data_IF_408305758264
#
_entry.id   IF_408305758264
#
_cell.length_a   1.000
_cell.length_b   1.000
_cell.length_c   1.000
_cell.angle_alpha   90.00
_cell.angle_beta   90.00
_cell.angle_gamma   90.00
#
_symmetry.space_group_name_H-M   'P 1'
#
loop_
_entity.id
_entity.type
_entity.pdbx_description
1 polymer ?
#
# COMPACT_ATOMS: atom_id res chain seq x y z
N UNK A 1 -0.28 -5.71 -4.47
CA UNK A 1 -0.95 -4.61 -4.79
C UNK A 1 -0.58 -3.40 -5.83
N UNK A 2 -0.42 -2.98 -6.68
CA UNK A 2 -0.06 -1.75 -7.17
C UNK A 2 -0.60 -0.31 -7.19
N UNK A 3 0.05 0.43 -6.64
CA UNK A 3 -1.04 1.88 -7.01
C UNK A 3 -0.37 2.76 -7.64
N UNK A 4 -0.60 2.82 -9.58
CA UNK A 4 -0.03 3.58 -10.30
C UNK A 4 0.01 5.10 -10.05
N UNK A 5 0.77 5.89 -10.36
CA UNK A 5 1.16 7.50 -10.35
C UNK A 5 -0.04 7.68 -11.67
N UNK A 6 -1.88 7.81 -11.17
CA UNK A 6 -2.78 8.44 -12.12
C UNK A 6 -3.30 9.68 -12.10
N UNK A 7 -1.96 10.47 -11.75
CA UNK A 7 -2.14 12.33 -12.11
C UNK A 7 -2.90 12.84 -13.01
N UNK A 8 -2.87 11.98 -14.02
CA UNK A 8 -3.41 11.88 -15.64
C UNK A 8 -4.97 12.14 -15.71
N UNK A 9 -5.05 11.06 -14.96
CA UNK A 9 -6.73 10.80 -14.33
C UNK A 9 -7.25 11.50 -13.36
N UNK A 10 -5.99 12.57 -12.44
CA UNK A 10 -6.59 13.06 -11.25
C UNK A 10 -6.65 12.85 -10.01
N UNK A 11 -5.91 11.48 -10.16
CA UNK A 11 -6.04 10.87 -8.76
C UNK A 11 -4.54 10.96 -8.32
N UNK A 12 -4.77 11.65 -6.73
CA UNK A 12 -3.21 12.23 -5.96
C UNK A 12 -2.46 11.04 -5.53
N UNK A 13 -1.08 11.34 -5.70
CA UNK A 13 -0.30 10.27 -5.50
C UNK A 13 1.21 11.09 -4.90
N UNK A 14 1.30 10.36 -3.75
CA UNK A 14 2.96 10.42 -2.80
C UNK A 14 3.83 10.30 -3.53
N UNK A 15 4.36 11.69 -4.23
CA UNK A 15 5.30 12.52 -5.04
C UNK A 15 5.75 13.62 -4.24
N UNK A 16 5.60 14.66 -3.30
CA UNK A 16 6.32 15.29 -3.23
C UNK A 16 6.13 15.56 -1.48
N UNK A 17 6.02 14.75 -1.07
CA UNK A 17 5.66 15.19 0.29
C UNK A 17 6.64 13.65 1.09
N UNK A 18 7.85 13.91 2.13
CA UNK A 18 8.72 12.82 2.61
C UNK A 18 8.07 12.34 3.62
N UNK A 19 8.26 10.87 3.94
CA UNK A 19 7.16 9.95 4.54
C UNK A 19 8.60 9.59 5.95
N UNK A 20 7.82 9.22 6.67
CA UNK A 20 8.97 8.77 7.85
C UNK A 20 8.18 7.20 8.19
N UNK A 21 8.87 5.74 8.25
CA UNK A 21 8.55 4.88 8.66
C UNK A 21 8.49 4.30 10.04
N UNK A 22 6.72 3.80 10.32
CA UNK A 22 6.73 3.52 11.42
C UNK A 22 5.89 2.23 11.61
N UNK A 23 6.30 1.46 12.71
CA UNK A 23 5.91 0.43 13.13
C UNK A 23 5.33 0.66 14.43
N UNK A 24 3.79 -0.33 14.75
CA UNK A 24 3.23 -0.44 16.19
C UNK A 24 2.52 -1.81 16.19
N UNK A 25 1.90 -2.08 17.28
CA UNK A 25 1.18 -2.91 17.76
C UNK A 25 0.11 -1.95 18.75
N UNK A 26 -0.75 -2.35 18.51
CA UNK A 26 -2.00 -1.54 18.83
C UNK A 26 -3.35 -2.09 18.89
N UNK A 27 -4.26 -2.09 19.92
CA UNK A 27 -5.66 -2.73 20.07
C UNK A 27 -6.51 -2.12 18.80
N UNK A 28 -7.28 -2.27 18.55
CA UNK A 28 -8.07 -2.11 17.56
C UNK A 28 -9.98 -2.38 17.20
N UNK A 29 -10.11 -2.89 18.25
CA UNK A 29 -11.36 -3.45 19.12
C UNK A 29 -12.78 -2.93 17.40
N UNK A 30 -12.61 -2.06 17.30
CA UNK A 30 -13.74 -1.19 16.80
C UNK A 30 -13.71 -1.74 15.28
N UNK A 31 -12.86 -2.36 14.50
CA UNK A 31 -13.10 -2.87 13.04
C UNK A 31 -11.80 -3.96 13.05
N UNK A 32 -10.83 -4.40 13.75
CA UNK A 32 -10.05 -5.13 13.08
C UNK A 32 -10.59 -6.47 12.79
N UNK A 33 -11.07 -7.10 13.93
CA UNK A 33 -11.33 -8.41 13.59
C UNK A 33 -13.18 -8.83 13.91
N UNK A 34 -13.31 -9.01 12.55
CA UNK A 34 -14.87 -9.63 11.52
C UNK A 34 -15.58 -8.49 11.55
N UNK A 35 -14.89 -7.21 11.04
CA UNK A 35 -15.41 -5.75 11.20
C UNK A 35 -15.79 -5.06 12.80
N UNK A 36 -15.04 -5.70 13.65
CA UNK A 36 -15.48 -4.90 15.13
C UNK A 36 -16.31 -5.76 15.89
N UNK A 37 -16.85 -7.25 15.53
CA UNK A 37 -17.65 -8.37 16.14
C UNK A 37 -16.78 -8.52 17.41
N UNK A 38 -15.22 -9.17 17.27
CA UNK A 38 -14.71 -9.60 17.82
C UNK A 38 -13.81 -8.67 18.90
N UNK A 39 -13.88 -8.85 19.93
CA UNK A 39 -13.24 -7.82 20.88
C UNK A 39 -11.74 -9.02 21.22
N UNK A 40 -10.87 -7.80 21.82
CA UNK A 40 -9.50 -8.75 22.13
C UNK A 40 -9.77 -8.93 23.41
N UNK A 41 -9.59 -10.34 23.35
CA UNK A 41 -9.33 -11.14 24.75
C UNK A 41 -8.02 -10.65 25.53
N UNK A 42 -7.95 -10.22 26.61
CA UNK A 42 -6.96 -9.54 27.73
C UNK A 42 -6.60 -10.58 28.28
N UNK A 43 -7.40 -11.63 28.67
CA UNK A 43 -6.53 -12.64 29.30
C UNK A 43 -5.38 -13.61 28.66
N UNK A 44 -5.18 -13.15 27.08
CA UNK A 44 -4.38 -13.55 26.72
C UNK A 44 -3.02 -12.44 26.35
N UNK A 45 -2.90 -11.82 26.62
CA UNK A 45 -1.61 -10.68 27.50
C UNK A 45 -0.53 -11.87 27.47
N UNK A 46 0.56 -11.54 27.27
CA UNK A 46 0.99 -10.19 25.99
C UNK A 46 0.58 -10.84 24.57
N UNK A 47 0.54 -9.64 24.04
CA UNK A 47 0.29 -10.12 22.03
C UNK A 47 2.02 -9.20 21.91
N UNK A 48 2.33 -10.19 21.12
CA UNK A 48 4.17 -9.66 20.77
C UNK A 48 4.24 -9.85 19.43
N UNK A 49 4.74 -8.71 18.96
CA UNK A 49 5.45 -8.29 17.64
C UNK A 49 6.64 -8.66 17.46
N UNK A 50 7.41 -9.16 16.77
CA UNK A 50 8.72 -9.08 16.59
C UNK A 50 9.03 -9.05 15.57
N UNK A 51 10.36 -7.82 15.17
CA UNK A 51 10.87 -7.67 14.11
C UNK A 51 11.87 -7.77 14.04
N UNK A 52 12.81 -7.51 12.68
CA UNK A 52 14.05 -7.57 12.40
C UNK A 52 13.89 -7.59 10.62
N UNK A 53 15.37 -7.43 10.49
CA UNK A 53 15.97 -6.47 8.96
C UNK A 53 15.87 -5.29 8.75
N UNK A 54 15.33 -4.40 10.10
CA UNK A 54 15.16 -2.58 9.63
C UNK A 54 15.88 -2.23 8.42
N UNK A 55 15.57 -2.70 7.12
CA UNK A 55 16.31 -1.95 6.00
C UNK A 55 15.60 -0.83 5.35
N UNK A 56 16.80 0.00 4.99
CA UNK A 56 16.00 1.44 4.70
C UNK A 56 16.74 1.21 3.89
N UNK A 57 16.29 1.82 2.19
CA UNK A 57 17.31 1.79 1.22
C UNK A 57 16.16 3.51 0.39
N UNK A 58 16.47 4.10 1.00
CA UNK A 58 15.44 5.73 0.16
C UNK A 58 16.19 6.58 0.00
N UNK A 59 15.85 7.71 -0.86
CA UNK A 59 16.27 9.19 -0.71
C UNK A 59 15.65 9.89 0.12
N UNK A 60 17.06 10.37 0.99
CA UNK A 60 17.05 10.98 2.33
C UNK A 60 15.87 12.44 1.96
N UNK A 61 15.21 13.01 2.63
CA UNK A 61 15.09 14.20 1.86
C UNK A 61 14.26 14.82 3.64
N UNK A 62 14.39 16.30 4.09
CA UNK A 62 13.95 16.71 5.15
C UNK A 62 12.51 16.99 5.28
N UNK A 63 11.86 17.39 6.31
CA UNK A 63 10.27 17.75 5.57
C UNK A 63 9.95 19.05 5.21
N UNK A 64 10.93 20.01 4.89
CA UNK A 64 10.78 21.56 4.52
C UNK A 64 11.07 21.12 2.67
N UNK A 65 11.71 19.99 2.43
CA UNK A 65 12.18 19.84 1.19
C UNK A 65 10.85 18.63 0.40
N UNK A 66 10.97 19.36 -0.53
CA UNK A 66 9.42 18.76 -1.30
C UNK A 66 9.73 17.64 -2.89
N UNK A 67 10.92 17.16 -2.74
CA UNK A 67 11.80 16.63 -4.08
C UNK A 67 13.27 15.74 -3.29
N UNK A 68 13.47 14.33 -3.76
CA UNK A 68 14.49 14.01 -3.39
C UNK A 68 16.00 14.44 -4.61
N UNK A 69 16.48 14.73 -3.83
CA UNK A 69 18.08 15.48 -4.40
C UNK A 69 18.68 14.31 -5.48
N UNK A 70 18.79 13.29 -5.46
CA UNK A 70 19.20 11.78 -6.54
C UNK A 70 17.74 11.47 -7.51
N UNK A 71 16.99 12.01 -7.38
CA UNK A 71 15.49 11.77 -8.53
C UNK A 71 16.25 11.94 -9.85
N UNK A 72 15.76 10.57 -10.44
CA UNK A 72 16.21 9.77 -11.25
C UNK A 72 17.37 9.22 -11.94
N UNK A 73 18.33 9.44 -10.24
CA UNK A 73 19.06 8.26 -10.49
C UNK A 73 19.44 7.13 -9.64
N UNK A 74 18.72 6.57 -8.48
CA UNK A 74 18.30 5.73 -8.49
C UNK A 74 17.67 4.19 -9.32
N UNK A 75 18.46 3.20 -8.29
CA UNK A 75 17.82 1.76 -8.76
C UNK A 75 16.43 1.46 -9.06
N UNK A 76 15.82 2.45 -8.58
CA UNK A 76 14.30 2.14 -8.67
C UNK A 76 13.42 3.21 -9.95
N UNK A 77 14.25 3.95 -9.81
CA UNK A 77 14.04 5.66 -11.13
C UNK A 77 14.48 4.62 -12.50
N UNK A 78 14.75 3.56 -12.77
CA UNK A 78 15.22 2.92 -13.75
C UNK A 78 14.00 2.19 -14.65
N UNK A 79 14.13 2.12 -15.88
CA UNK A 79 12.96 2.02 -16.64
C UNK A 79 12.44 -0.03 -16.37
N UNK A 80 13.03 -0.79 -15.37
CA UNK A 80 12.95 -1.95 -15.07
C UNK A 80 12.02 -1.85 -14.20
N UNK A 81 11.76 -0.61 -13.60
CA UNK A 81 10.90 -0.43 -12.20
C UNK A 81 9.97 0.80 -12.78
N UNK A 82 9.44 1.17 -13.66
CA UNK A 82 8.26 1.52 -14.29
C UNK A 82 6.98 0.72 -14.07
N UNK A 83 7.15 -0.73 -14.48
CA UNK A 83 6.42 -1.46 -14.42
C UNK A 83 6.44 -2.59 -13.82
N UNK A 84 5.63 -3.48 -13.08
CA UNK A 84 5.62 -4.97 -13.05
C UNK A 84 6.27 -5.80 -14.18
N UNK A 85 6.95 -6.71 -14.12
CA UNK A 85 6.95 -7.39 -15.24
C UNK A 85 5.71 -8.77 -15.42
N UNK A 86 5.79 -9.48 -16.34
CA UNK A 86 4.54 -10.17 -17.16
C UNK A 86 4.37 -11.50 -16.17
N UNK A 87 5.52 -11.99 -15.15
CA UNK A 87 5.53 -12.86 -13.90
C UNK A 87 4.86 -12.04 -12.52
N UNK A 88 5.19 -11.08 -12.56
CA UNK A 88 5.16 -10.45 -11.11
C UNK A 88 3.24 -9.96 -11.55
N UNK A 89 2.79 -9.86 -12.64
CA UNK A 89 1.66 -9.19 -12.92
C UNK A 89 0.82 -10.45 -12.63
N UNK A 90 1.41 -11.83 -12.73
CA UNK A 90 0.68 -12.82 -12.82
C UNK A 90 0.57 -13.40 -11.52
N UNK A 91 1.56 -13.06 -11.07
CA UNK A 91 1.43 -13.44 -9.31
C UNK A 91 0.54 -12.58 -8.58
N UNK A 92 0.57 -11.33 -8.74
CA UNK A 92 -0.42 -10.50 -9.06
C UNK A 92 -2.18 -11.11 -9.19
N UNK A 93 -2.28 -11.23 -9.94
CA UNK A 93 -3.89 -11.76 -10.62
C UNK A 93 -3.82 -13.09 -9.91
N UNK A 94 -3.32 -13.97 -9.24
CA UNK A 94 -3.15 -15.13 -8.56
C UNK A 94 -4.01 -14.68 -6.91
N UNK A 95 -3.38 -13.46 -6.29
CA UNK A 95 -3.09 -13.01 -5.49
C UNK A 95 -5.04 -12.20 -5.50
N UNK A 96 -5.51 -11.81 -6.59
CA UNK A 96 -6.67 -11.18 -6.41
C UNK A 96 -7.87 -12.04 -6.94
N UNK A 97 -7.49 -13.30 -7.46
CA UNK A 97 -8.39 -14.30 -7.87
C UNK A 97 -8.89 -15.14 -6.98
N UNK A 98 -7.83 -15.46 -5.76
CA UNK A 98 -7.81 -16.77 -4.68
C UNK A 98 -7.74 -16.10 -2.94
N UNK A 99 -7.24 -15.17 -3.12
CA UNK A 99 -6.85 -14.70 -1.63
C UNK A 99 -7.61 -13.44 -0.80
N UNK A 100 -8.05 -12.65 -2.07
CA UNK A 100 -8.61 -11.06 -1.77
C UNK A 100 -10.18 -10.83 -0.99
N UNK A 101 -10.44 -11.04 -0.10
CA UNK A 101 -11.90 -10.94 0.66
C UNK A 101 -12.62 -9.29 0.86
N UNK A 102 -11.60 -8.62 0.22
CA UNK A 102 -12.32 -7.04 0.45
C UNK A 102 -11.55 -6.39 -0.62
N UNK A 103 -12.07 -5.46 -1.66
CA UNK A 103 -11.24 -4.70 -2.64
C UNK A 103 -12.15 -3.01 -2.62
N UNK A 104 -11.83 -2.40 -2.49
CA UNK A 104 -12.27 -1.19 -2.15
C UNK A 104 -12.89 -0.59 -4.24
N UNK A 105 -11.63 -1.67 -5.17
CA UNK A 105 -12.34 -1.08 -6.53
C UNK A 105 -13.50 -2.04 -7.19
N UNK A 106 -14.02 -3.08 -6.52
CA UNK A 106 -14.97 -3.86 -6.62
C UNK A 106 -16.05 -3.64 -5.74
N UNK A 107 -15.73 -2.77 -4.35
CA UNK A 107 -17.32 -2.54 -3.52
C UNK A 107 -18.12 -1.08 -4.21
N UNK A 108 -19.20 -2.24 -4.55
CA UNK A 108 -20.21 -0.98 -5.57
C UNK A 108 -21.04 -0.21 -4.37
N UNK A 109 -21.30 -0.29 -3.30
CA UNK A 109 -22.07 -0.11 -1.89
C UNK A 109 -21.42 0.97 -1.48
N UNK A 110 -19.87 0.76 -1.24
CA UNK A 110 -19.13 2.02 -0.99
C UNK A 110 -19.00 3.05 -2.11
N UNK A 111 -18.32 2.62 -3.39
CA UNK A 111 -17.60 2.86 -4.67
C UNK A 111 -19.08 2.71 -5.65
N UNK A 112 -20.00 3.81 -5.94
CA UNK A 112 -20.97 3.46 -6.96
C UNK A 112 -20.42 3.56 -8.21
N UNK A 113 -19.47 4.66 -8.65
CA UNK A 113 -18.53 4.30 -9.71
C UNK A 113 -17.29 4.07 -9.04
N UNK A 114 -16.50 3.42 -9.80
CA UNK A 114 -14.97 2.52 -9.53
C UNK A 114 -13.77 3.76 -9.68
N UNK A 115 -13.11 3.82 -8.90
CA UNK A 115 -11.61 4.90 -8.71
C UNK A 115 -11.24 4.69 -10.58
N UNK A 116 -10.51 5.65 -10.62
CA UNK A 116 -9.88 5.71 -11.84
C UNK A 116 -8.99 4.98 -12.27
N UNK A 117 -8.10 4.87 -11.28
CA UNK A 117 -6.89 4.24 -10.93
C UNK A 117 -7.25 2.48 -11.22
N UNK A 118 -8.29 2.19 -10.72
CA UNK A 118 -8.39 0.49 -10.54
C UNK A 118 -8.62 0.20 -11.67
N UNK A 119 -8.44 0.12 -12.72
CA UNK A 119 -8.22 -0.59 -14.72
C UNK A 119 -6.62 -0.51 -14.46
N UNK A 120 -5.87 0.43 -14.04
CA UNK A 120 -4.63 0.30 -14.22
C UNK A 120 -3.72 -0.60 -13.24
N UNK A 121 -4.14 0.02 -12.31
CA UNK A 121 -3.94 -0.95 -11.16
C UNK A 121 -4.33 -2.94 -11.34
N UNK A 122 -4.79 -2.50 -12.38
CA UNK A 122 -5.36 -4.03 -12.43
C UNK A 122 -5.99 -4.87 -10.73
N UNK A 123 -7.44 -4.03 -10.53
CA UNK A 123 -7.92 -4.33 -9.38
C UNK A 123 -9.44 -4.29 -9.46
N UNK A 124 -9.53 -4.40 -10.51
CA UNK A 124 -11.14 -3.89 -11.12
C UNK A 124 -11.74 -5.96 -11.43
#
# INVERSE_FOLDING_TARGET
>A
RVFKNSQDLGVGYPFNQPMKVYSSLWNADDWATRGGLEKTDWSKAPFVSSYKGFYVDGCEASVAQSTCATQGLRWWDQKAFDDLDGLQWRKLKDVRDKYTIYNYCSDRKRYPTMSPECARDRDA
#
